data_IF_552293178030
#
_entry.id   IF_552293178030
#
_cell.length_a   1.000
_cell.length_b   1.000
_cell.length_c   1.000
_cell.angle_alpha   90.00
_cell.angle_beta   90.00
_cell.angle_gamma   90.00
#
_symmetry.space_group_name_H-M   'P 1'
#
loop_
_entity.id
_entity.type
_entity.pdbx_description
1 polymer ?
#
# COMPACT_ATOMS: atom_id res chain seq x y z
N UNK A 1 -8.38 5.01 17.12
CA UNK A 1 -6.78 5.73 17.53
C UNK A 1 -5.94 5.47 16.04
N UNK A 2 -5.46 4.88 15.02
CA UNK A 2 -4.43 5.09 14.21
C UNK A 2 -5.12 5.98 13.18
N UNK A 3 -6.46 5.68 12.46
CA UNK A 3 -7.38 6.38 11.84
C UNK A 3 -7.35 7.87 11.92
N UNK A 4 -7.28 8.72 13.37
CA UNK A 4 -6.86 10.03 14.10
C UNK A 4 -5.74 10.30 13.61
N UNK A 5 -4.63 9.55 13.95
CA UNK A 5 -2.98 9.78 13.73
C UNK A 5 -2.52 10.09 12.61
N UNK A 6 -3.41 9.24 11.70
CA UNK A 6 -3.15 9.66 10.55
C UNK A 6 -3.38 10.93 9.77
N UNK A 7 -5.06 10.90 10.32
CA UNK A 7 -5.61 12.18 10.13
C UNK A 7 -4.52 13.23 10.51
N UNK A 8 -3.73 13.39 11.78
CA UNK A 8 -2.80 14.53 11.96
C UNK A 8 -2.03 14.46 11.30
N UNK A 9 -1.64 13.81 10.16
CA UNK A 9 -0.17 13.96 9.65
C UNK A 9 1.22 12.93 9.79
N UNK A 10 0.83 11.65 10.89
CA UNK A 10 1.82 10.81 11.28
C UNK A 10 2.07 10.29 9.92
N UNK A 11 3.75 10.60 9.96
CA UNK A 11 4.20 9.34 8.72
C UNK A 11 3.65 7.50 9.02
N UNK A 12 3.15 6.99 8.10
CA UNK A 12 2.78 5.56 7.80
C UNK A 12 3.33 4.87 6.60
N UNK A 13 4.35 3.72 7.29
CA UNK A 13 4.90 3.16 5.96
C UNK A 13 4.47 1.32 6.74
N UNK A 14 3.57 0.88 5.76
CA UNK A 14 2.97 -0.54 5.81
C UNK A 14 3.11 -1.23 4.40
N UNK A 15 3.20 -2.79 5.19
CA UNK A 15 3.74 -3.99 4.69
C UNK A 15 3.33 -5.24 4.49
N UNK A 16 2.53 -5.66 3.77
CA UNK A 16 1.53 -6.43 3.54
C UNK A 16 0.38 -6.31 4.80
N UNK A 17 0.44 -7.25 5.68
CA UNK A 17 -0.29 -7.08 7.40
C UNK A 17 -1.02 -5.60 7.64
N UNK A 18 0.10 -4.59 7.59
CA UNK A 18 0.33 -3.58 7.65
C UNK A 18 -0.90 -2.73 6.78
N UNK A 19 -1.41 -3.05 5.12
CA UNK A 19 -1.83 -2.78 4.17
C UNK A 19 -3.29 -3.33 4.44
N UNK A 20 -2.94 -4.95 4.91
CA UNK A 20 -4.58 -5.15 5.08
C UNK A 20 -5.11 -4.54 6.22
N UNK A 21 -4.57 -4.11 7.38
CA UNK A 21 -4.98 -3.55 8.36
C UNK A 21 -5.29 -1.91 8.33
N UNK A 22 -4.88 -1.47 7.71
CA UNK A 22 -5.24 -0.04 7.21
C UNK A 22 -6.62 -0.17 6.28
N UNK A 23 -7.21 -1.07 5.72
CA UNK A 23 -8.08 -1.40 5.00
C UNK A 23 -9.43 -1.30 5.60
N UNK A 24 -10.30 -0.97 5.24
CA UNK A 24 -11.94 -0.68 6.24
C UNK A 24 -11.64 -1.97 6.88
N UNK A 25 -12.30 -3.31 5.70
CA UNK A 25 -12.89 -3.97 6.44
C UNK A 25 -12.25 -5.36 5.71
N UNK A 26 -12.00 -6.63 6.06
CA UNK A 26 -11.45 -8.18 5.86
C UNK A 26 -12.37 -8.83 6.12
N UNK A 27 -13.00 -9.92 5.00
CA UNK A 27 -13.44 -10.82 4.28
C UNK A 27 -12.85 -12.20 4.87
N UNK A 28 -13.21 -12.88 6.00
CA UNK A 28 -12.13 -14.14 6.03
C UNK A 28 -13.44 -15.17 6.78
N UNK A 29 -12.99 -16.56 6.15
CA UNK A 29 -13.72 -17.20 6.23
C UNK A 29 -15.25 -17.22 6.23
N UNK A 30 -16.01 -16.79 5.91
CA UNK A 30 -17.68 -16.37 5.53
C UNK A 30 -17.47 -14.97 6.84
N UNK A 31 -17.10 -14.21 7.78
CA UNK A 31 -16.66 -13.13 8.70
C UNK A 31 -16.23 -11.94 7.92
N UNK A 32 -16.77 -10.77 8.65
CA UNK A 32 -16.17 -9.71 8.21
C UNK A 32 -15.82 -9.21 9.49
N UNK A 33 -14.82 -8.49 9.40
CA UNK A 33 -14.09 -7.96 10.35
C UNK A 33 -13.67 -6.27 9.92
N UNK A 34 -13.93 -5.40 11.02
CA UNK A 34 -13.30 -3.87 10.75
C UNK A 34 -12.29 -3.89 11.62
N UNK A 35 -11.47 -3.05 10.28
CA UNK A 35 -10.26 -2.49 10.39
C UNK A 35 -9.68 -1.58 10.81
N UNK A 36 -8.77 -0.82 10.40
CA UNK A 36 -8.40 1.11 11.17
C UNK A 36 -9.56 1.75 10.26
N UNK A 37 -10.04 1.40 9.18
CA UNK A 37 -10.26 2.04 8.05
C UNK A 37 -9.72 3.52 7.58
N UNK A 38 -8.68 3.39 7.31
CA UNK A 38 -7.77 4.65 6.51
C UNK A 38 -8.08 4.48 5.82
N UNK A 39 -7.87 3.26 4.78
CA UNK A 39 -8.23 3.16 3.16
C UNK A 39 -9.58 2.53 3.05
N UNK A 40 -10.41 3.33 2.28
CA UNK A 40 -11.56 2.85 1.72
C UNK A 40 -11.65 1.68 0.79
N UNK A 41 -10.59 0.84 1.19
CA UNK A 41 -10.74 -0.93 0.55
C UNK A 41 -11.36 -1.91 1.37
N UNK A 42 -11.96 -2.56 1.03
CA UNK A 42 -12.20 -4.23 1.87
C UNK A 42 -11.55 -5.03 1.40
N UNK A 43 -10.72 -6.19 1.92
CA UNK A 43 -9.99 -6.86 1.45
C UNK A 43 -10.37 -8.44 1.92
N UNK A 44 -10.36 -9.20 1.06
CA UNK A 44 -10.82 -10.26 0.89
C UNK A 44 -9.70 -11.52 0.54
N UNK A 45 -9.78 -12.93 1.34
CA UNK A 45 -8.49 -13.96 1.15
C UNK A 45 -8.90 -14.78 0.44
N UNK A 46 -7.84 -15.59 -0.56
CA UNK A 46 -8.02 -16.62 -1.27
C UNK A 46 -7.69 -17.89 -0.67
N UNK A 47 -7.87 -19.04 -1.48
CA UNK A 47 -7.25 -20.66 -0.64
C UNK A 47 -6.40 -20.98 -1.51
N UNK A 48 -5.31 -20.18 -2.47
CA UNK A 48 -4.50 -20.45 -2.85
C UNK A 48 -3.27 -18.75 -3.04
N UNK A 49 -2.42 -19.11 -2.98
CA UNK A 49 -1.18 -17.61 -3.20
C UNK A 49 -1.69 -16.46 -4.00
N UNK A 50 -1.92 -15.13 -3.78
CA UNK A 50 -2.43 -14.35 -5.15
C UNK A 50 -1.15 -13.74 -5.35
N UNK A 51 -0.43 -13.14 -4.50
CA UNK A 51 1.62 -13.53 -4.88
C UNK A 51 2.41 -14.08 -4.30
N UNK A 52 3.39 -14.26 -4.90
CA UNK A 52 3.99 -15.51 -4.13
C UNK A 52 5.42 -15.03 -5.23
N UNK A 53 6.81 -14.89 -4.16
CA UNK A 53 8.10 -14.78 -4.54
C UNK A 53 8.53 -13.57 -4.98
N UNK A 54 9.34 -13.32 -6.10
CA UNK A 54 10.39 -12.10 -6.13
C UNK A 54 9.02 -11.13 -7.26
N UNK A 55 9.38 -9.53 -6.88
CA UNK A 55 8.41 -8.37 -7.21
C UNK A 55 9.28 -7.53 -7.67
N UNK A 56 8.82 -7.06 -9.15
CA UNK A 56 9.97 -6.08 -9.55
C UNK A 56 8.86 -5.25 -10.20
N UNK A 57 9.24 -3.83 -9.68
CA UNK A 57 8.37 -2.53 -9.84
C UNK A 57 9.13 -1.43 -10.15
N UNK A 58 8.04 -0.78 -10.95
CA UNK A 58 8.74 0.51 -11.52
C UNK A 58 7.91 1.80 -11.35
N UNK A 59 8.70 3.03 -10.47
CA UNK A 59 7.81 3.95 -9.80
C UNK A 59 7.21 4.75 -10.85
N UNK A 60 6.19 5.21 -10.46
CA UNK A 60 5.96 6.31 -12.10
C UNK A 60 5.20 7.80 -11.74
N UNK A 61 5.61 8.11 -10.31
CA UNK A 61 5.68 9.28 -9.74
C UNK A 61 6.29 9.70 -9.26
N UNK A 62 6.85 11.02 -8.75
CA UNK A 62 7.52 11.52 -7.36
C UNK A 62 6.77 11.07 -6.77
N UNK A 63 7.32 10.94 -5.20
CA UNK A 63 6.76 11.22 -3.87
C UNK A 63 7.87 11.11 -2.71
N UNK A 64 7.23 10.98 -1.55
CA UNK A 64 8.53 11.08 -0.35
C UNK A 64 9.08 9.78 -0.22
N UNK A 65 8.47 8.94 -0.95
CA UNK A 65 9.22 7.29 -0.88
C UNK A 65 9.54 7.27 -1.62
N UNK A 66 9.44 7.58 -3.01
CA UNK A 66 10.36 6.80 -4.07
C UNK A 66 10.41 8.04 -5.13
N UNK A 67 11.65 7.96 -6.03
CA UNK A 67 11.73 8.96 -6.97
C UNK A 67 10.82 8.68 -8.72
N UNK A 68 9.98 8.76 -9.29
CA UNK A 68 10.06 8.80 -10.41
C UNK A 68 10.75 7.85 -11.45
N UNK A 69 10.33 7.03 -12.25
CA UNK A 69 11.23 5.75 -12.81
C UNK A 69 11.99 4.91 -11.74
N UNK A 70 12.33 5.01 -10.53
CA UNK A 70 12.37 4.09 -9.75
C UNK A 70 12.84 3.00 -9.89
N UNK A 71 13.14 2.06 -10.16
CA UNK A 71 13.72 0.27 -10.30
C UNK A 71 13.35 -0.15 -8.84
N UNK A 72 12.04 -1.04 -8.26
CA UNK A 72 12.38 -1.19 -6.54
C UNK A 72 12.65 -2.63 -7.21
N UNK A 73 13.27 -3.65 -6.08
CA UNK A 73 13.21 -5.31 -6.20
C UNK A 73 12.69 -5.40 -5.16
N UNK A 74 11.91 -6.60 -4.29
CA UNK A 74 10.88 -6.71 -3.59
C UNK A 74 10.45 -8.52 -3.66
N UNK A 75 10.24 -8.23 -2.37
CA UNK A 75 9.24 -10.13 -2.48
C UNK A 75 7.89 -9.40 -2.26
N UNK A 76 7.39 -10.49 -2.78
CA UNK A 76 5.71 -10.66 -1.87
C UNK A 76 5.11 -12.36 -1.48
N UNK A 77 4.00 -11.92 -0.66
CA UNK A 77 3.84 -13.20 -0.14
C UNK A 77 2.32 -12.81 0.31
N UNK A 78 1.45 -13.18 -0.49
CA UNK A 78 -0.13 -12.83 0.31
C UNK A 78 -0.79 -13.52 -0.27
N UNK A 79 -2.24 -14.00 0.39
CA UNK A 79 -3.39 -14.38 -0.32
C UNK A 79 -4.85 -13.39 -0.24
N UNK A 80 -4.42 -12.77 0.46
CA UNK A 80 -5.49 -10.88 0.48
C UNK A 80 -5.38 -10.70 -1.13
N UNK A 81 -6.39 -9.77 -1.45
CA UNK A 81 -6.22 -9.02 -2.53
C UNK A 81 -7.64 -7.94 -2.32
N UNK A 82 -8.10 -7.23 -2.55
CA UNK A 82 -8.98 -5.90 -2.51
C UNK A 82 -10.21 -6.67 -3.42
N UNK A 83 -11.36 -6.53 -2.95
CA UNK A 83 -12.38 -6.97 -3.58
C UNK A 83 -13.12 -6.14 -4.23
N UNK A 84 -13.29 -6.23 -5.49
CA UNK A 84 -13.90 -5.36 -6.01
C UNK A 84 -15.35 -4.83 -5.67
N UNK A 85 -15.46 -3.19 -5.36
CA UNK A 85 -16.81 -2.81 -4.93
C UNK A 85 -17.64 -2.50 -6.13
N UNK A 86 -19.15 -3.37 -5.69
CA UNK A 86 -19.71 -3.50 -6.53
C UNK A 86 -20.39 -1.89 -6.79
N UNK A 87 -19.92 -1.27 -7.76
CA UNK A 87 -20.43 -0.37 -8.54
C UNK A 87 -19.86 1.12 -8.07
N UNK A 88 -19.39 1.32 -6.78
CA UNK A 88 -18.57 2.04 -5.99
C UNK A 88 -17.14 2.50 -5.95
N UNK A 89 -16.41 3.07 -6.48
CA UNK A 89 -14.52 2.95 -7.01
C UNK A 89 -14.68 4.34 -5.45
N UNK A 90 -13.68 2.92 -4.70
CA UNK A 90 -13.34 4.21 -3.55
C UNK A 90 -13.08 5.67 -3.62
N UNK A 91 -13.49 6.38 -3.35
CA UNK A 91 -13.04 7.45 -3.30
C UNK A 91 -12.10 8.31 -2.32
N UNK A 92 -10.98 7.76 -2.64
CA UNK A 92 -9.28 8.63 -2.10
C UNK A 92 -8.99 9.52 -3.16
N UNK A 93 -9.32 10.84 -1.95
CA UNK A 93 -9.05 12.00 -2.59
C UNK A 93 -7.79 12.58 -3.98
N UNK A 94 -7.27 11.35 -4.28
CA UNK A 94 -6.55 11.91 -5.37
C UNK A 94 -7.42 11.65 -6.82
N UNK A 95 -6.70 12.64 -7.61
CA UNK A 95 -7.22 13.34 -8.86
C UNK A 95 -7.88 12.26 -9.92
N UNK A 96 -7.06 11.07 -9.94
CA UNK A 96 -7.31 10.21 -10.55
C UNK A 96 -7.37 9.27 -10.47
N UNK A 97 -7.82 7.60 -10.71
CA UNK A 97 -8.04 6.40 -9.59
C UNK A 97 -6.19 5.83 -9.65
N UNK A 98 -5.74 6.19 -11.12
CA UNK A 98 -4.75 5.95 -10.97
C UNK A 98 -3.62 6.79 -10.41
N UNK A 99 -3.24 7.66 -9.95
CA UNK A 99 -2.45 8.72 -9.04
C UNK A 99 -2.04 8.08 -7.64
N UNK A 100 -2.81 7.35 -7.27
CA UNK A 100 -2.83 6.46 -5.75
C UNK A 100 -2.03 5.39 -5.62
N UNK A 101 -1.31 4.98 -6.74
CA UNK A 101 -0.29 4.06 -6.35
C UNK A 101 0.97 4.55 -7.12
N UNK A 102 1.85 4.22 -6.09
CA UNK A 102 3.72 4.53 -6.62
C UNK A 102 4.21 3.47 -7.89
N UNK A 103 3.54 2.72 -8.08
CA UNK A 103 4.66 1.79 -8.64
C UNK A 103 3.58 1.02 -9.60
N UNK A 104 3.94 0.62 -10.98
CA UNK A 104 3.66 -0.66 -11.89
C UNK A 104 4.44 -1.44 -11.62
N UNK A 105 3.54 -2.32 -11.48
CA UNK A 105 4.42 -3.75 -11.72
C UNK A 105 4.95 -4.16 -13.05
N UNK A 106 5.95 -4.68 -12.46
CA UNK A 106 6.72 -5.42 -13.81
C UNK A 106 6.76 -6.57 -13.69
N UNK A 107 6.77 -7.45 -12.63
CA UNK A 107 6.63 -8.68 -12.49
C UNK A 107 6.41 -9.07 -11.19
N UNK A 108 5.33 -10.05 -11.03
CA UNK A 108 4.64 -10.12 -9.70
C UNK A 108 3.20 -9.96 -9.84
N UNK A 109 2.50 -9.83 -8.51
CA UNK A 109 1.27 -9.50 -8.66
C UNK A 109 1.21 -8.16 -7.85
N UNK A 110 1.35 -7.74 -6.60
CA UNK A 110 1.47 -6.34 -5.83
C UNK A 110 -0.05 -6.86 -5.59
N UNK A 111 -1.33 -5.12 -5.74
CA UNK A 111 -2.53 -5.53 -5.37
C UNK A 111 -3.59 -5.98 -6.25
N UNK A 112 -3.00 -5.64 -7.82
CA UNK A 112 -4.22 -5.74 -8.49
C UNK A 112 -3.82 -7.00 -10.06
N UNK A 113 -2.69 -7.23 -10.21
CA UNK A 113 -1.39 -7.48 -11.14
C UNK A 113 -1.06 -6.22 -11.95
N UNK A 114 -1.40 -5.69 -11.52
CA UNK A 114 -0.82 -4.15 -12.83
C UNK A 114 -0.10 -3.14 -11.86
N UNK A 115 -0.41 -2.98 -10.26
CA UNK A 115 0.30 -1.76 -9.59
C UNK A 115 0.24 -2.27 -7.89
N UNK A 116 1.05 -1.37 -7.62
CA UNK A 116 1.55 -1.59 -5.99
C UNK A 116 1.62 -0.46 -5.23
N UNK A 117 1.92 -0.16 -3.94
CA UNK A 117 2.23 0.82 -3.35
C UNK A 117 1.51 2.29 -3.07
N UNK A 118 0.26 2.23 -2.23
CA UNK A 118 -0.88 3.01 -2.14
C UNK A 118 -0.66 4.14 -1.49
N UNK A 119 -0.80 5.56 -2.28
CA UNK A 119 -0.39 6.45 -1.60
C UNK A 119 -1.44 7.50 -1.03
N UNK A 120 -1.41 7.74 0.19
CA UNK A 120 -2.81 8.71 0.48
C UNK A 120 -2.12 9.73 1.60
N UNK A 121 -2.08 10.72 1.74
CA UNK A 121 -0.97 12.13 2.23
C UNK A 121 0.03 11.42 2.88
N UNK A 122 1.05 11.15 4.16
CA UNK A 122 2.08 10.70 4.42
C UNK A 122 2.39 9.12 4.58
N UNK A 123 1.02 8.75 3.84
CA UNK A 123 1.25 6.86 4.12
C UNK A 123 1.97 6.33 2.57
N UNK A 124 2.76 5.48 3.25
CA UNK A 124 2.96 4.34 1.94
C UNK A 124 2.26 3.18 2.54
N UNK A 125 1.66 1.99 1.66
CA UNK A 125 1.08 0.99 1.92
C UNK A 125 0.73 -0.02 0.78
N UNK A 126 1.37 -1.20 0.93
CA UNK A 126 2.47 -2.23 -0.34
C UNK A 126 2.04 -3.40 0.46
N UNK A 127 1.70 -4.57 -0.45
CA UNK A 127 2.05 -5.75 -0.38
C UNK A 127 3.43 -5.71 -0.71
N UNK A 128 4.44 -5.37 -1.27
CA UNK A 128 5.95 -5.07 -1.43
C UNK A 128 6.37 -5.46 0.05
N UNK A 129 7.48 -6.08 0.44
CA UNK A 129 8.32 -6.49 1.43
C UNK A 129 9.44 -5.83 0.90
N UNK A 130 9.91 -4.57 1.48
CA UNK A 130 11.16 -4.08 1.32
C UNK A 130 12.31 -3.93 1.98
N UNK A 131 13.49 -4.43 1.50
CA UNK A 131 14.53 -4.67 2.26
C UNK A 131 15.21 -3.06 1.74
N UNK A 132 16.05 -2.29 3.42
CA UNK A 132 16.61 -0.96 3.21
C UNK A 132 17.42 -0.93 2.51
N UNK A 133 18.14 -1.92 2.22
CA UNK A 133 19.43 -2.29 2.09
C UNK A 133 19.37 -2.34 0.55
N UNK A 134 18.35 -2.20 -0.30
CA UNK A 134 18.26 -2.84 -1.87
C UNK A 134 17.47 -1.64 -2.26
N UNK A 135 16.30 -0.93 -1.56
CA UNK A 135 15.53 0.53 -1.48
C UNK A 135 15.68 1.54 -0.29
N UNK A 136 17.34 2.05 0.05
CA UNK A 136 17.47 2.89 0.77
C UNK A 136 15.79 4.56 0.93
N UNK A 137 15.53 4.27 -0.06
CA UNK A 137 15.00 5.71 -0.85
C UNK A 137 13.23 5.85 0.51
N UNK A 138 12.61 4.65 0.91
CA UNK A 138 11.75 4.49 1.47
C UNK A 138 11.65 4.66 2.86
N UNK A 139 13.18 4.20 3.06
CA UNK A 139 13.51 4.39 4.91
C UNK A 139 14.04 5.77 4.93
N UNK A 140 14.26 6.30 3.98
CA UNK A 140 15.26 8.10 4.02
C UNK A 140 13.60 8.71 3.99
N UNK A 141 12.61 8.22 2.92
CA UNK A 141 11.55 9.40 3.21
C UNK A 141 10.52 9.24 4.34
N UNK A 142 10.52 7.75 4.79
CA UNK A 142 10.24 7.66 6.47
C UNK A 142 10.61 8.88 7.36
N UNK A 143 12.07 8.75 7.58
CA UNK A 143 12.67 9.83 8.34
C UNK A 143 12.72 11.42 8.16
N UNK A 144 12.12 11.38 6.83
CA UNK A 144 12.16 12.69 6.79
C UNK A 144 10.80 13.25 7.20
N UNK A 145 9.78 12.63 6.62
CA UNK A 145 8.58 13.03 7.26
C UNK A 145 8.34 12.60 8.59
N UNK A 146 8.98 11.66 9.22
CA UNK A 146 8.54 11.66 10.76
C UNK A 146 9.15 12.87 11.44
N UNK A 147 10.22 13.75 10.96
CA UNK A 147 11.02 15.06 11.33
C UNK A 147 10.32 15.92 11.09
N UNK A 148 9.57 16.12 10.25
CA UNK A 148 8.85 17.46 9.80
C UNK A 148 7.57 16.92 10.67
N UNK A 149 7.18 16.01 11.00
CA UNK A 149 5.70 15.61 11.66
C UNK A 149 6.26 16.46 13.41
N UNK A 150 7.20 16.30 13.70
CA UNK A 150 7.84 16.33 15.31
C UNK A 150 7.71 18.06 15.20
N UNK A 151 7.99 18.77 13.97
CA UNK A 151 8.05 20.16 14.64
C UNK A 151 6.21 20.79 14.01
#
# INVERSE_FOLDING_TARGET
EVKERVRSGIPVYAECGGLIYLCETAHFKGKKFKLAGVLPFEIGYQINPVGYGYLSLKSRCQSRWFDEGALVKAHEFHYSKPLSASGTKPSLSATTSEDRYQFKVIRGYGIDGKQDGILHQNIFASFAHLHAAVNPQWARGFVELATEYQR
#
